data_IF_071004706110
#
_entry.id   IF_071004706110
#
_cell.length_a   1.000
_cell.length_b   1.000
_cell.length_c   1.000
_cell.angle_alpha   90.00
_cell.angle_beta   90.00
_cell.angle_gamma   90.00
#
_symmetry.space_group_name_H-M   'P 1'
#
loop_
_entity.id
_entity.type
_entity.pdbx_description
1 polymer ?
#
# COMPACT_ATOMS: atom_id res chain seq x y z
N UNK A 1 -13.09 -66.21 -35.72
CA UNK A 1 -12.56 -64.75 -34.73
C UNK A 1 -11.64 -64.49 -35.00
N UNK A 2 -10.86 -63.49 -36.22
CA UNK A 2 -9.53 -63.52 -36.66
C UNK A 2 -8.30 -63.10 -35.61
N UNK A 3 -7.20 -63.65 -35.91
CA UNK A 3 -6.04 -64.13 -35.24
C UNK A 3 -5.16 -62.69 -34.95
N UNK A 4 -5.74 -61.69 -35.53
CA UNK A 4 -5.13 -60.60 -35.65
C UNK A 4 -5.53 -59.42 -34.59
N UNK A 5 -6.84 -59.55 -34.21
CA UNK A 5 -7.87 -58.84 -32.78
C UNK A 5 -7.10 -59.46 -31.89
N UNK A 6 -5.97 -60.88 -31.97
CA UNK A 6 -5.58 -60.83 -30.23
C UNK A 6 -4.38 -60.46 -30.28
N UNK A 7 -3.80 -60.06 -31.05
CA UNK A 7 -2.01 -59.64 -30.84
C UNK A 7 -2.13 -58.04 -30.47
N UNK A 8 -3.57 -57.43 -30.87
CA UNK A 8 -3.14 -55.95 -30.80
C UNK A 8 -3.93 -55.44 -29.12
N UNK A 9 -4.56 -56.84 -28.44
CA UNK A 9 -5.53 -56.49 -27.39
C UNK A 9 -3.79 -55.84 -25.95
N UNK A 10 -2.88 -56.80 -26.01
CA UNK A 10 -2.22 -55.25 -25.16
C UNK A 10 -1.37 -54.09 -25.76
N UNK A 11 -1.53 -53.86 -26.58
CA UNK A 11 -1.26 -52.95 -27.18
C UNK A 11 -2.21 -51.45 -27.10
N UNK A 12 -3.29 -51.76 -27.18
CA UNK A 12 -4.82 -50.90 -26.79
C UNK A 12 -4.96 -50.71 -25.07
N UNK A 13 -4.73 -52.22 -24.70
CA UNK A 13 -4.83 -52.08 -23.20
C UNK A 13 -3.24 -50.70 -22.51
N UNK A 14 -2.59 -50.44 -23.04
CA UNK A 14 -1.12 -50.16 -22.78
C UNK A 14 -1.61 -48.80 -22.77
N UNK A 15 -2.12 -48.31 -24.07
CA UNK A 15 -2.56 -46.33 -24.29
C UNK A 15 -3.34 -46.42 -23.98
N UNK A 16 -4.77 -47.40 -23.46
CA UNK A 16 -5.89 -47.00 -22.91
C UNK A 16 -5.56 -46.32 -20.92
N UNK A 17 -4.28 -47.32 -20.65
CA UNK A 17 -3.83 -46.90 -19.29
C UNK A 17 -2.87 -45.47 -19.28
N UNK A 18 -2.00 -45.74 -20.13
CA UNK A 18 -1.58 -44.11 -20.19
C UNK A 18 -2.30 -42.84 -20.31
N UNK A 19 -3.37 -43.15 -21.47
CA UNK A 19 -4.29 -41.84 -21.10
C UNK A 19 -4.95 -41.86 -20.21
N UNK A 20 -5.36 -42.76 -19.37
CA UNK A 20 -5.85 -42.66 -17.92
C UNK A 20 -4.92 -41.89 -16.64
N UNK A 21 -4.07 -42.53 -16.72
CA UNK A 21 -2.62 -41.60 -16.15
C UNK A 21 -2.09 -40.60 -16.15
N UNK A 22 -2.07 -40.48 -17.38
CA UNK A 22 -1.99 -39.15 -18.02
C UNK A 22 -2.84 -37.75 -17.50
N UNK A 23 -4.40 -38.51 -17.91
CA UNK A 23 -5.70 -37.41 -17.53
C UNK A 23 -5.77 -37.55 -16.32
N UNK A 24 -5.69 -38.64 -15.42
CA UNK A 24 -5.55 -38.13 -13.79
C UNK A 24 -4.16 -37.31 -13.29
N UNK A 25 -2.78 -37.21 -13.62
CA UNK A 25 -2.18 -36.66 -13.31
C UNK A 25 -2.59 -34.93 -14.28
N UNK A 26 -3.43 -34.94 -15.04
CA UNK A 26 -3.24 -33.83 -15.27
C UNK A 26 -4.51 -33.13 -14.22
N UNK A 27 -5.43 -34.26 -14.09
CA UNK A 27 -6.96 -33.69 -12.98
C UNK A 27 -6.01 -33.39 -11.56
N UNK A 28 -5.35 -33.85 -11.35
CA UNK A 28 -4.58 -33.27 -10.03
C UNK A 28 -3.44 -32.55 -9.84
N UNK A 29 -2.54 -32.44 -11.23
CA UNK A 29 -2.52 -30.93 -11.28
C UNK A 29 -2.84 -29.92 -11.60
N UNK A 30 -4.17 -29.85 -11.92
CA UNK A 30 -5.25 -28.87 -11.89
C UNK A 30 -5.96 -28.36 -10.18
N UNK A 31 -6.15 -29.61 -9.68
CA UNK A 31 -6.60 -29.61 -8.48
C UNK A 31 -6.13 -28.71 -7.22
N UNK A 32 -4.29 -29.07 -7.46
CA UNK A 32 -3.21 -28.71 -6.53
C UNK A 32 -3.12 -27.32 -6.56
N UNK A 33 -3.77 -26.25 -7.87
CA UNK A 33 -3.52 -25.41 -7.85
C UNK A 33 -2.02 -24.76 -8.24
N UNK A 34 -1.14 -25.79 -8.10
CA UNK A 34 0.09 -25.45 -8.79
C UNK A 34 0.41 -25.53 -9.67
N UNK A 35 -0.88 -25.63 -11.21
CA UNK A 35 -0.90 -24.95 -12.47
C UNK A 35 -1.31 -23.39 -12.62
N UNK A 36 -1.42 -22.84 -11.39
CA UNK A 36 -1.46 -21.78 -11.33
C UNK A 36 -0.63 -20.32 -11.44
N UNK A 37 0.51 -20.38 -11.93
CA UNK A 37 1.06 -19.94 -11.75
C UNK A 37 1.70 -19.64 -13.39
N UNK A 38 1.32 -18.50 -13.91
CA UNK A 38 1.59 -18.30 -15.48
C UNK A 38 2.98 -17.90 -15.47
N UNK A 39 3.56 -18.63 -15.52
CA UNK A 39 4.89 -18.64 -15.22
C UNK A 39 6.05 -18.09 -15.80
N UNK A 40 5.44 -17.02 -16.60
CA UNK A 40 6.73 -16.31 -16.96
C UNK A 40 7.51 -15.51 -16.06
N UNK A 41 8.48 -16.02 -16.18
CA UNK A 41 9.74 -15.61 -14.81
C UNK A 41 10.57 -14.53 -15.36
N UNK A 42 9.92 -14.00 -16.75
CA UNK A 42 10.10 -12.71 -16.81
C UNK A 42 9.42 -11.73 -16.97
N UNK A 43 8.19 -11.93 -16.16
CA UNK A 43 6.75 -11.13 -16.25
C UNK A 43 7.55 -10.31 -15.23
N UNK A 44 7.55 -9.05 -16.00
CA UNK A 44 7.57 -8.47 -14.54
C UNK A 44 6.89 -7.90 -13.21
N UNK A 45 5.61 -7.73 -13.80
CA UNK A 45 4.49 -7.85 -12.71
C UNK A 45 4.06 -8.98 -12.04
N UNK A 46 4.10 -9.04 -11.24
CA UNK A 46 3.66 -9.64 -9.87
C UNK A 46 5.25 -10.43 -9.69
N UNK A 47 6.47 -10.95 -10.03
CA UNK A 47 7.46 -11.77 -9.97
C UNK A 47 8.48 -11.24 -8.98
N UNK A 48 9.53 -12.02 -8.60
CA UNK A 48 10.91 -11.24 -7.67
C UNK A 48 11.46 -10.13 -8.05
N UNK A 49 11.62 -9.97 -9.74
CA UNK A 49 12.34 -8.33 -10.24
C UNK A 49 11.17 -7.69 -10.42
N UNK A 50 9.81 -7.98 -10.16
CA UNK A 50 9.24 -6.86 -9.95
C UNK A 50 8.91 -5.94 -8.53
N UNK A 51 8.89 -7.28 -7.64
CA UNK A 51 8.69 -6.50 -6.12
C UNK A 51 10.11 -5.26 -6.19
N UNK A 52 11.24 -6.11 -6.31
CA UNK A 52 12.53 -5.32 -6.77
C UNK A 52 12.31 -4.07 -7.14
N UNK A 53 12.24 -4.22 -8.51
CA UNK A 53 12.31 -2.63 -9.19
C UNK A 53 10.99 -1.91 -8.61
N UNK A 54 9.48 -2.03 -7.89
CA UNK A 54 9.31 -1.34 -7.36
C UNK A 54 9.53 -1.01 -6.08
N UNK A 55 10.01 -1.75 -4.99
CA UNK A 55 11.09 -1.06 -4.43
C UNK A 55 12.19 0.04 -4.68
N UNK A 56 12.57 -0.21 -5.81
CA UNK A 56 14.13 0.50 -6.29
C UNK A 56 12.93 1.96 -7.00
N UNK A 57 12.16 1.97 -7.14
CA UNK A 57 11.10 2.82 -7.73
C UNK A 57 11.16 3.69 -7.09
N UNK A 58 10.62 3.26 -5.50
CA UNK A 58 10.16 4.58 -4.16
C UNK A 58 11.08 5.62 -4.00
N UNK A 59 12.23 5.36 -4.32
CA UNK A 59 13.09 6.48 -4.31
C UNK A 59 13.23 7.58 -5.40
N UNK A 60 12.70 6.87 -6.45
CA UNK A 60 12.48 7.40 -7.53
C UNK A 60 11.25 8.57 -7.87
N UNK A 61 10.10 7.66 -7.25
CA UNK A 61 8.89 8.32 -7.03
C UNK A 61 8.81 9.62 -6.17
N UNK A 62 9.36 9.55 -4.50
CA UNK A 62 9.69 10.12 -4.10
C UNK A 62 10.18 11.19 -4.23
N UNK A 63 11.92 10.90 -5.24
CA UNK A 63 12.50 12.18 -5.88
C UNK A 63 11.45 12.97 -6.94
N UNK A 64 10.69 12.66 -7.52
CA UNK A 64 9.90 13.05 -8.53
C UNK A 64 8.86 13.56 -7.68
N UNK A 65 8.47 13.32 -7.07
CA UNK A 65 7.08 13.71 -5.72
C UNK A 65 7.82 15.08 -5.17
N UNK A 66 8.09 15.06 -4.90
CA UNK A 66 9.15 16.32 -3.67
C UNK A 66 9.89 16.99 -4.97
N UNK A 67 10.30 16.92 -6.15
CA UNK A 67 11.15 17.85 -6.74
C UNK A 67 9.93 18.79 -8.10
N UNK A 68 9.30 17.75 -8.15
CA UNK A 68 8.45 17.63 -9.22
C UNK A 68 7.12 19.00 -8.99
N UNK A 69 6.47 19.27 -7.70
CA UNK A 69 5.14 19.29 -6.89
C UNK A 69 5.39 20.16 -6.02
N UNK A 70 6.45 19.76 -4.78
CA UNK A 70 7.14 20.87 -3.54
C UNK A 70 8.66 21.33 -3.75
N UNK A 71 8.56 22.59 -3.24
CA UNK A 71 9.90 23.41 -2.90
C UNK A 71 10.65 22.15 -2.63
N UNK A 72 11.89 22.17 -1.90
CA UNK A 72 12.44 20.95 -0.57
C UNK A 72 11.95 21.79 0.29
N UNK A 73 11.47 21.20 1.18
CA UNK A 73 11.38 21.00 2.34
C UNK A 73 12.42 20.52 3.17
N UNK A 74 13.60 21.43 3.79
CA UNK A 74 14.33 20.66 4.40
C UNK A 74 14.60 20.10 5.31
N UNK A 75 13.38 19.50 6.27
CA UNK A 75 13.27 18.68 7.03
C UNK A 75 13.58 17.11 7.12
N UNK A 76 13.61 17.05 5.48
CA UNK A 76 14.02 15.08 5.03
C UNK A 76 15.55 15.13 4.83
N UNK A 77 16.08 16.20 5.19
CA UNK A 77 17.91 15.87 4.75
C UNK A 77 18.51 15.45 6.07
N UNK A 78 18.26 15.46 7.18
CA UNK A 78 18.75 15.65 8.35
C UNK A 78 18.26 14.12 9.43
N UNK A 79 19.70 13.21 9.46
CA UNK A 79 19.70 12.32 10.43
C UNK A 79 20.23 13.60 11.48
N UNK A 80 19.18 13.99 12.32
CA UNK A 80 19.26 14.72 13.56
C UNK A 80 20.44 15.93 13.69
N UNK A 81 19.69 17.07 13.75
CA UNK A 81 19.45 18.07 15.31
C UNK A 81 18.36 18.56 15.27
N UNK A 82 17.32 18.77 16.34
CA UNK A 82 16.87 19.48 16.86
C UNK A 82 17.49 21.02 17.10
N UNK A 83 16.30 21.86 16.79
CA UNK A 83 16.53 23.10 16.77
C UNK A 83 17.40 24.54 16.12
N UNK A 84 16.32 25.26 15.88
CA UNK A 84 16.09 26.51 16.27
C UNK A 84 15.85 27.08 14.40
N UNK A 85 14.76 27.36 13.78
CA UNK A 85 14.01 28.43 13.37
C UNK A 85 14.94 29.94 12.96
N UNK A 86 15.52 29.59 11.79
CA UNK A 86 15.88 30.72 11.10
C UNK A 86 15.85 30.81 9.21
N UNK A 87 14.64 31.90 9.19
CA UNK A 87 14.34 32.11 7.32
C UNK A 87 15.88 32.39 6.51
N UNK A 88 15.59 31.71 5.40
CA UNK A 88 16.20 32.36 3.87
C UNK A 88 17.44 32.99 4.38
N UNK A 89 18.54 32.80 4.66
CA UNK A 89 19.72 33.62 4.35
C UNK A 89 20.35 32.90 2.89
N UNK A 90 20.95 33.92 2.00
CA UNK A 90 21.40 33.68 0.66
C UNK A 90 22.93 32.49 0.86
N UNK A 91 22.22 31.84 -0.42
CA UNK A 91 23.56 30.83 -0.41
C UNK A 91 24.74 31.57 -0.54
N UNK A 92 25.76 31.93 0.16
CA UNK A 92 27.16 32.46 -0.01
C UNK A 92 27.34 31.51 -0.41
N UNK A 93 28.34 31.67 -1.34
CA UNK A 93 29.14 30.35 -2.24
C UNK A 93 30.59 30.34 -1.16
N UNK A 94 30.78 28.88 -1.25
CA UNK A 94 31.22 28.31 -0.26
C UNK A 94 33.06 28.99 0.14
N UNK A 95 32.08 29.75 1.76
CA UNK A 95 33.49 30.43 2.04
C UNK A 95 34.21 29.96 2.51
N UNK A 96 35.76 30.22 2.05
CA UNK A 96 37.29 29.87 2.20
C UNK A 96 37.91 29.34 3.47
N UNK A 97 37.54 27.84 4.24
CA UNK A 97 38.22 27.23 5.40
C UNK A 97 38.12 28.46 6.45
N UNK A 98 37.26 27.68 7.40
CA UNK A 98 37.46 28.45 8.73
C UNK A 98 38.50 27.36 9.53
N UNK A 99 40.01 28.32 10.42
CA UNK A 99 40.69 27.36 10.46
C UNK A 99 40.75 26.70 12.09
N UNK A 100 40.02 25.00 11.79
CA UNK A 100 39.76 24.42 13.09
C UNK A 100 38.81 23.06 12.88
N UNK A 101 38.59 22.97 11.33
CA UNK A 101 37.21 22.01 11.61
C UNK A 101 37.89 20.73 11.08
N UNK A 102 37.56 19.66 12.16
CA UNK A 102 38.40 18.40 11.15
C UNK A 102 37.51 18.39 10.05
N UNK A 103 38.92 17.51 9.28
CA UNK A 103 38.59 17.33 7.36
C UNK A 103 37.31 16.24 7.37
N UNK A 104 36.86 15.47 8.11
CA UNK A 104 35.52 14.95 8.14
C UNK A 104 33.97 15.94 8.26
N UNK A 105 34.57 17.04 9.01
CA UNK A 105 33.15 17.44 8.85
C UNK A 105 32.97 18.76 7.63
N UNK A 106 34.21 18.83 7.24
CA UNK A 106 34.45 20.05 5.93
C UNK A 106 33.66 18.60 4.91
N UNK A 107 33.68 17.27 4.76
CA UNK A 107 33.77 16.46 3.83
C UNK A 107 32.36 16.02 3.89
N UNK A 108 31.62 16.33 5.18
CA UNK A 108 30.22 16.19 5.29
C UNK A 108 29.39 16.84 4.76
N UNK A 109 30.06 18.39 5.62
CA UNK A 109 29.09 19.75 4.99
C UNK A 109 29.33 20.00 3.28
N UNK A 110 30.42 19.15 2.56
CA UNK A 110 30.60 19.26 1.22
C UNK A 110 29.54 18.68 0.78
N UNK A 111 29.71 17.15 1.11
CA UNK A 111 28.72 16.42 0.65
C UNK A 111 27.07 16.55 1.29
N UNK A 112 26.37 17.26 1.98
CA UNK A 112 25.21 17.85 2.31
C UNK A 112 25.68 19.00 1.19
N UNK A 113 26.22 19.92 1.18
CA UNK A 113 25.62 21.24 0.46
C UNK A 113 25.49 20.51 -1.57
N UNK A 114 26.58 19.26 -1.65
CA UNK A 114 26.08 18.67 -2.90
C UNK A 114 24.50 17.77 -3.07
N UNK A 115 24.51 17.72 -1.94
CA UNK A 115 22.99 16.91 -1.98
C UNK A 115 22.40 18.02 -1.68
N UNK A 116 21.93 19.03 -1.41
CA UNK A 116 21.58 20.07 -1.43
C UNK A 116 21.17 20.58 -2.82
N UNK A 117 22.31 21.29 -3.13
CA UNK A 117 22.27 21.84 -4.86
C UNK A 117 21.66 20.86 -5.60
N UNK A 118 21.92 19.22 -5.91
CA UNK A 118 21.08 18.38 -6.30
C UNK A 118 19.40 18.52 -6.71
N UNK A 119 18.93 18.65 -5.11
CA UNK A 119 17.61 18.77 -5.17
C UNK A 119 17.16 20.04 -5.31
N UNK A 120 18.21 21.24 -5.20
CA UNK A 120 17.65 22.74 -5.03
C UNK A 120 17.40 23.22 -7.06
N UNK A 121 16.63 23.82 -6.72
CA UNK A 121 16.43 24.32 -8.09
C UNK A 121 16.63 25.85 -8.53
N UNK A 122 17.64 25.44 -9.29
CA UNK A 122 18.39 26.34 -10.43
C UNK A 122 17.45 27.47 -11.58
N UNK A 123 16.44 27.44 -11.60
CA UNK A 123 15.39 28.30 -12.47
C UNK A 123 14.35 28.83 -11.65
N UNK A 124 15.07 30.34 -11.34
CA UNK A 124 14.00 31.99 -11.11
C UNK A 124 12.76 31.44 -11.53
N UNK A 125 12.14 31.12 -12.44
CA UNK A 125 10.53 31.13 -13.11
C UNK A 125 10.14 30.04 -11.77
N UNK A 126 8.62 29.88 -11.61
CA UNK A 126 7.61 29.25 -11.20
C UNK A 126 7.34 28.32 -12.05
N UNK A 127 6.90 26.99 -11.71
CA UNK A 127 6.64 25.52 -12.99
C UNK A 127 5.12 26.39 -13.53
N UNK A 128 5.47 26.15 -15.11
CA UNK A 128 3.75 26.78 -15.70
C UNK A 128 3.22 25.12 -15.26
N UNK A 129 1.74 25.64 -16.06
CA UNK A 129 0.58 25.18 -15.76
C UNK A 129 0.93 24.02 -16.54
N UNK A 130 1.64 23.71 -17.50
CA UNK A 130 1.52 23.27 -18.63
C UNK A 130 2.45 21.58 -17.85
N UNK A 131 3.89 22.07 -17.13
CA UNK A 131 4.89 21.55 -16.68
C UNK A 131 4.41 20.77 -15.94
N UNK A 132 3.86 21.52 -14.65
CA UNK A 132 2.92 20.77 -13.83
C UNK A 132 2.08 19.20 -14.14
N UNK A 133 1.40 19.83 -15.09
CA UNK A 133 0.60 18.60 -15.86
C UNK A 133 1.51 17.43 -16.45
N UNK A 134 2.67 17.94 -17.34
CA UNK A 134 3.90 16.77 -17.64
C UNK A 134 4.05 16.03 -16.45
N UNK A 135 4.60 16.69 -15.33
CA UNK A 135 5.09 16.14 -14.34
C UNK A 135 4.32 15.28 -13.60
N UNK A 136 3.25 15.88 -13.22
CA UNK A 136 2.05 14.79 -12.59
C UNK A 136 1.76 13.74 -12.90
N UNK A 137 1.74 13.74 -15.07
CA UNK A 137 1.84 12.46 -15.41
C UNK A 137 2.13 11.43 -15.37
N UNK A 138 3.84 12.02 -15.72
CA UNK A 138 4.96 11.00 -15.31
C UNK A 138 5.01 10.24 -13.89
N UNK A 139 4.46 11.00 -12.84
CA UNK A 139 4.44 10.40 -11.74
C UNK A 139 3.05 9.31 -11.31
N UNK A 140 2.25 9.73 -12.32
CA UNK A 140 0.76 8.97 -12.04
C UNK A 140 1.44 7.62 -12.76
N UNK A 141 2.25 7.99 -13.93
CA UNK A 141 2.29 6.78 -14.84
C UNK A 141 3.42 5.71 -14.12
N UNK A 142 4.61 6.28 -13.34
CA UNK A 142 5.41 5.80 -12.31
C UNK A 142 4.81 5.11 -10.91
N UNK A 143 3.82 5.80 -10.34
CA UNK A 143 3.46 5.02 -9.59
C UNK A 143 2.13 3.69 -9.69
N UNK A 144 1.57 4.16 -10.73
CA UNK A 144 0.60 2.86 -11.11
C UNK A 144 1.79 1.70 -11.86
N UNK A 145 2.51 2.11 -12.29
CA UNK A 145 3.65 0.69 -12.81
C UNK A 145 4.28 0.09 -11.36
N UNK A 146 4.50 1.34 -10.70
CA UNK A 146 5.31 0.23 -9.26
C UNK A 146 4.41 -0.33 -8.62
N UNK A 147 2.76 -0.09 -8.54
CA UNK A 147 1.71 -0.56 -7.90
C UNK A 147 1.45 -1.73 -8.34
N UNK A 148 1.42 -2.18 -9.77
CA UNK A 148 1.54 -3.11 -10.80
C UNK A 148 2.23 -4.08 -10.78
N UNK A 149 3.82 -3.63 -10.72
CA UNK A 149 4.94 -4.38 -10.19
C UNK A 149 4.89 -4.94 -8.76
N UNK A 150 4.39 -4.91 -7.94
CA UNK A 150 3.85 -5.25 -6.49
C UNK A 150 3.03 -4.84 -5.87
N UNK A 151 1.74 -4.92 -5.99
CA UNK A 151 0.19 -4.59 -5.22
C UNK A 151 0.53 -4.93 -3.85
N UNK A 152 1.70 -5.79 -2.99
CA UNK A 152 1.91 -5.99 -1.77
C UNK A 152 2.62 -5.25 -1.24
N UNK A 153 3.23 -4.40 -2.09
CA UNK A 153 4.65 -2.98 -1.31
C UNK A 153 3.88 -2.04 -0.96
N UNK A 154 3.55 -1.95 0.46
CA UNK A 154 3.24 -0.83 1.41
C UNK A 154 3.64 0.69 0.75
N UNK A 155 4.69 1.26 0.54
CA UNK A 155 5.41 2.26 -0.52
C UNK A 155 4.03 2.59 -1.19
N UNK A 156 4.31 1.54 -2.23
CA UNK A 156 4.16 1.59 -3.86
C UNK A 156 2.59 2.21 -3.82
N UNK A 157 1.69 1.13 -3.11
CA UNK A 157 0.57 1.46 -2.61
C UNK A 157 -0.06 2.09 -2.00
N UNK A 158 0.47 2.92 -0.95
CA UNK A 158 0.02 4.28 -0.49
C UNK A 158 0.39 5.44 -1.26
N UNK A 159 1.54 5.49 -1.49
CA UNK A 159 2.30 6.40 -2.60
C UNK A 159 0.90 6.17 -3.77
N UNK A 160 0.70 5.73 -4.60
CA UNK A 160 -0.65 5.44 -5.27
C UNK A 160 -2.15 5.98 -5.19
N UNK A 161 -2.29 5.33 -3.96
CA UNK A 161 -3.33 5.89 -3.06
C UNK A 161 -3.50 7.03 -3.03
N UNK A 162 -2.58 7.72 -2.38
CA UNK A 162 -2.75 9.03 -1.70
C UNK A 162 -2.77 10.36 -2.95
N UNK A 163 -1.65 9.92 -4.35
CA UNK A 163 -1.70 10.22 -5.56
C UNK A 163 -3.48 10.57 -5.84
N UNK A 164 -3.95 9.98 -6.14
CA UNK A 164 -5.16 9.65 -6.24
C UNK A 164 -6.08 10.15 -5.73
N UNK A 165 -6.08 10.40 -4.63
CA UNK A 165 -7.32 10.91 -3.22
C UNK A 165 -6.71 12.48 -3.05
N UNK A 166 -5.44 12.87 -3.57
CA UNK A 166 -5.34 14.23 -2.81
C UNK A 166 -5.70 15.51 -4.33
N UNK A 167 -6.42 16.69 -3.65
CA UNK A 167 -6.93 17.60 -5.16
C UNK A 167 -5.91 18.02 -5.92
N UNK A 168 -4.99 18.61 -4.61
CA UNK A 168 -3.64 19.31 -5.33
C UNK A 168 -2.38 18.71 -6.09
N UNK A 169 -2.46 16.87 -6.43
CA UNK A 169 -2.10 15.96 -7.35
C UNK A 169 -2.83 15.55 -8.49
N UNK A 170 -4.15 15.73 -8.39
CA UNK A 170 -5.14 15.38 -9.69
C UNK A 170 -6.03 14.72 -9.31
N UNK A 171 -6.50 14.30 -7.76
CA UNK A 171 -7.47 13.60 -7.44
C UNK A 171 -8.85 14.55 -7.54
N UNK A 172 -9.54 13.80 -8.43
CA UNK A 172 -11.15 13.86 -8.53
C UNK A 172 -11.97 12.89 -8.82
N UNK A 173 -13.48 13.19 -8.41
CA UNK A 173 -14.51 11.50 -8.75
C UNK A 173 -13.84 10.96 -9.30
N UNK A 174 -13.34 10.93 -10.71
CA UNK A 174 -12.51 9.65 -11.69
C UNK A 174 -11.38 8.79 -10.37
N UNK A 175 -10.54 9.55 -10.04
CA UNK A 175 -9.30 9.23 -9.45
C UNK A 175 -9.59 8.91 -8.51
N UNK A 176 -10.74 9.35 -7.66
CA UNK A 176 -11.50 8.79 -6.30
C UNK A 176 -11.72 7.63 -6.79
N UNK A 177 -12.98 7.12 -7.76
CA UNK A 177 -13.21 5.81 -8.31
C UNK A 177 -12.19 5.16 -8.56
N UNK A 178 -11.11 5.41 -9.20
CA UNK A 178 -9.82 4.21 -9.76
C UNK A 178 -9.02 4.39 -8.15
N UNK A 179 -9.06 5.07 -7.41
CA UNK A 179 -8.44 4.28 -5.41
C UNK A 179 -9.33 3.58 -5.25
N UNK A 180 -10.68 3.48 -5.11
CA UNK A 180 -11.19 2.05 -4.93
C UNK A 180 -10.68 0.83 -4.97
N UNK A 181 -10.68 1.24 -6.57
CA UNK A 181 -10.19 -0.20 -7.60
C UNK A 181 -8.69 -0.75 -6.85
N UNK A 182 -8.14 0.16 -7.06
CA UNK A 182 -6.71 0.11 -6.43
C UNK A 182 -6.37 -0.35 -5.40
N UNK A 183 -7.18 -0.19 -4.49
CA UNK A 183 -7.29 -0.71 -2.94
C UNK A 183 -8.13 -2.38 -2.91
N UNK A 184 -8.56 -2.12 -3.89
CA UNK A 184 -9.26 -3.78 -3.86
C UNK A 184 -8.79 -4.42 -4.76
N UNK A 185 -7.66 -4.09 -5.53
CA UNK A 185 -6.60 -4.91 -6.44
C UNK A 185 -5.85 -5.08 -5.62
N UNK A 186 -5.23 -4.59 -4.39
CA UNK A 186 -4.00 -5.08 -3.24
C UNK A 186 -4.91 -5.76 -2.82
N UNK A 187 -5.99 -5.77 -1.76
CA UNK A 187 -6.43 -6.93 -1.09
C UNK A 187 -6.73 -7.90 -1.85
N UNK A 188 -7.34 -7.90 -3.18
CA UNK A 188 -7.41 -9.25 -3.81
C UNK A 188 -6.25 -10.17 -4.18
N UNK A 189 -5.09 -9.31 -4.69
CA UNK A 189 -3.66 -10.04 -5.13
C UNK A 189 -2.87 -10.38 -3.59
N UNK A 190 -3.19 -10.07 -2.41
CA UNK A 190 -2.79 -9.92 -0.90
C UNK A 190 -3.42 -11.31 -0.15
N UNK A 191 -4.49 -11.64 -0.76
CA UNK A 191 -5.58 -12.95 -0.31
C UNK A 191 -4.64 -13.91 -0.03
N UNK A 192 -4.20 -14.41 -1.23
CA UNK A 192 -2.95 -15.68 -1.28
C UNK A 192 -1.68 -15.73 -1.10
N UNK A 193 -1.55 -14.63 -0.06
CA UNK A 193 0.00 -14.62 0.65
C UNK A 193 -0.08 -15.13 1.60
N UNK A 194 0.95 -16.08 2.19
CA UNK A 194 0.83 -16.90 2.98
C UNK A 194 2.96 -17.09 3.50
N UNK A 195 3.52 -16.65 3.27
CA UNK A 195 5.05 -16.29 2.86
C UNK A 195 5.51 -15.22 3.75
N UNK A 196 5.28 -13.69 3.17
CA UNK A 196 5.85 -12.15 3.88
C UNK A 196 4.84 -11.91 4.56
N UNK A 197 4.54 -11.73 5.92
CA UNK A 197 3.93 -10.99 6.82
C UNK A 197 3.45 -9.20 5.84
N UNK A 198 4.25 -8.85 5.58
CA UNK A 198 4.53 -7.13 4.91
C UNK A 198 3.04 -6.57 4.11
N UNK A 199 2.95 -7.94 3.33
CA UNK A 199 1.56 -7.80 2.42
C UNK A 199 0.40 -7.64 2.57
N UNK A 200 0.64 -8.02 4.21
CA UNK A 200 -0.53 -7.93 5.28
C UNK A 200 -1.07 -6.83 5.88
N UNK A 201 0.16 -6.09 5.70
CA UNK A 201 0.02 -4.27 6.39
C UNK A 201 -0.28 -3.78 5.11
N UNK A 202 -0.05 -3.39 4.45
CA UNK A 202 -0.85 -3.15 3.17
C UNK A 202 -1.92 -3.55 2.53
N UNK A 203 -2.37 -5.03 2.96
CA UNK A 203 -4.22 -4.53 3.19
C UNK A 203 -4.60 -4.25 4.54
N UNK A 204 -4.42 -4.15 5.34
CA UNK A 204 -4.46 -3.12 6.33
C UNK A 204 -4.81 -1.89 5.89
N UNK A 205 -3.73 -1.20 5.29
CA UNK A 205 -3.70 0.09 4.84
C UNK A 205 -4.71 0.54 3.63
N UNK A 206 -5.05 -0.63 2.76
CA UNK A 206 -6.06 -0.61 1.77
C UNK A 206 -7.57 -0.75 2.57
N UNK A 207 -8.02 -1.65 3.32
CA UNK A 207 -9.31 -1.39 4.64
C UNK A 207 -9.06 -0.65 4.66
N UNK A 208 -8.59 0.57 5.72
CA UNK A 208 -8.11 1.82 6.49
C UNK A 208 -8.81 2.82 5.00
N UNK A 209 -7.98 2.95 3.81
CA UNK A 209 -8.46 3.65 2.86
C UNK A 209 -9.39 3.70 2.44
N UNK A 210 -10.53 2.18 2.03
CA UNK A 210 -11.50 2.04 1.46
C UNK A 210 -12.95 2.89 2.54
N UNK A 211 -12.49 2.55 3.80
CA UNK A 211 -12.98 2.87 5.07
C UNK A 211 -13.27 4.69 4.65
N UNK A 212 -12.17 5.17 5.14
CA UNK A 212 -12.14 6.99 4.83
C UNK A 212 -12.58 7.20 3.76
N UNK A 213 -12.82 6.42 2.57
CA UNK A 213 -13.69 7.06 1.10
C UNK A 213 -14.66 6.85 1.31
N UNK A 214 -15.28 5.35 2.00
CA UNK A 214 -17.22 5.18 1.97
C UNK A 214 -17.62 5.73 3.12
N UNK A 215 -16.60 6.52 4.09
CA UNK A 215 -17.20 7.51 5.14
C UNK A 215 -16.54 8.90 4.92
N UNK A 216 -16.45 9.10 3.77
CA UNK A 216 -15.81 11.01 3.69
C UNK A 216 -17.49 12.05 3.99
N UNK A 217 -18.47 11.39 2.73
CA UNK A 217 -19.52 12.42 3.04
C UNK A 217 -20.28 12.72 4.50
N UNK A 218 -19.93 11.59 5.59
CA UNK A 218 -20.45 11.12 7.10
C UNK A 218 -19.44 12.57 7.41
N UNK A 219 -18.04 12.59 7.10
CA UNK A 219 -17.12 13.38 7.78
C UNK A 219 -17.65 14.83 7.65
N UNK A 220 -17.35 15.43 6.45
CA UNK A 220 -17.22 16.21 6.01
C UNK A 220 -19.10 17.02 6.24
N UNK A 221 -20.66 15.85 6.34
CA UNK A 221 -21.57 16.39 6.84
C UNK A 221 -21.59 16.37 8.52
N UNK A 222 -20.83 16.12 9.25
CA UNK A 222 -20.63 16.12 10.30
C UNK A 222 -21.89 15.05 10.93
N UNK A 223 -22.32 13.60 10.18
CA UNK A 223 -23.47 12.70 10.16
C UNK A 223 -22.86 11.76 10.80
N UNK A 224 -23.49 10.92 11.76
CA UNK A 224 -23.52 9.91 12.49
C UNK A 224 -22.28 8.72 11.57
N UNK A 225 -21.50 8.09 11.66
CA UNK A 225 -21.30 6.89 10.87
C UNK A 225 -22.22 5.75 11.29
N UNK A 226 -22.37 5.10 9.81
CA UNK A 226 -23.51 4.03 10.45
C UNK A 226 -22.80 2.45 11.25
N UNK A 227 -23.56 2.29 11.90
CA UNK A 227 -22.32 1.15 13.17
C UNK A 227 -22.15 0.21 11.86
N UNK A 228 -22.82 -0.28 10.67
CA UNK A 228 -22.88 -1.62 9.96
C UNK A 228 -21.16 -1.51 9.41
N UNK A 229 -21.40 -0.27 8.90
CA UNK A 229 -19.84 0.47 8.04
C UNK A 229 -18.70 -0.13 9.24
N UNK A 230 -18.60 0.52 10.01
CA UNK A 230 -17.49 0.58 11.45
C UNK A 230 -17.69 -0.94 11.94
N UNK A 231 -18.46 -1.88 12.01
CA UNK A 231 -18.68 -3.05 12.16
C UNK A 231 -17.83 -3.96 10.89
N UNK A 232 -17.76 -3.45 9.97
CA UNK A 232 -17.27 -4.56 8.69
C UNK A 232 -16.19 -4.12 8.13
N UNK A 233 -16.11 -2.71 8.62
CA UNK A 233 -14.08 -2.11 8.38
C UNK A 233 -13.18 -2.79 9.54
N UNK A 234 -13.76 -2.68 11.13
CA UNK A 234 -13.50 -3.24 11.80
C UNK A 234 -12.82 -4.72 11.53
N UNK A 235 -14.12 -5.66 11.09
CA UNK A 235 -13.66 -6.95 10.58
C UNK A 235 -12.59 -7.48 9.89
N UNK A 236 -12.36 -6.51 8.65
CA UNK A 236 -11.78 -6.66 7.69
C UNK A 236 -10.59 -5.64 7.58
N UNK A 237 -10.07 -4.96 8.95
CA UNK A 237 -8.33 -4.47 9.00
C UNK A 237 -8.18 -5.78 10.26
N UNK A 238 -9.30 -6.12 11.17
CA UNK A 238 -8.61 -7.04 12.03
C UNK A 238 -8.24 -8.61 11.49
N UNK A 239 -8.58 -8.74 10.31
CA UNK A 239 -8.21 -10.13 9.67
C UNK A 239 -6.93 -9.74 9.18
N UNK A 240 -6.78 -8.84 8.64
CA UNK A 240 -5.61 -8.51 8.15
C UNK A 240 -4.56 -8.07 8.97
N UNK A 241 -4.61 -7.82 10.28
CA UNK A 241 -3.70 -7.82 11.04
C UNK A 241 -3.17 -9.01 11.70
N UNK A 242 -4.14 -10.04 11.94
CA UNK A 242 -4.36 -11.28 12.67
C UNK A 242 -3.35 -12.06 11.61
N UNK A 243 -3.46 -11.50 10.21
CA UNK A 243 -2.45 -12.43 9.15
C UNK A 243 -1.29 -11.93 9.16
N UNK A 244 -0.89 -11.17 9.35
CA UNK A 244 0.07 -10.48 9.62
C UNK A 244 1.30 -11.09 10.67
N UNK A 245 0.36 -10.78 12.30
CA UNK A 245 1.18 -11.55 13.38
C UNK A 245 1.70 -12.93 13.15
N UNK A 246 0.44 -13.63 12.71
CA UNK A 246 0.58 -15.23 12.38
C UNK A 246 2.20 -15.49 11.65
N UNK A 247 1.60 -14.71 10.04
CA UNK A 247 2.80 -14.90 9.19
C UNK A 247 4.29 -14.53 9.51
N UNK A 248 4.22 -13.36 10.42
CA UNK A 248 5.57 -12.94 11.58
C UNK A 248 6.12 -13.99 12.71
N UNK A 249 4.58 -14.25 13.33
CA UNK A 249 5.77 -15.43 14.11
C UNK A 249 5.71 -16.73 13.33
N UNK A 250 5.60 -16.89 12.42
CA UNK A 250 5.88 -18.23 11.43
C UNK A 250 7.65 -17.89 11.16
N UNK A 251 7.77 -16.93 10.46
CA UNK A 251 8.95 -15.90 9.91
C UNK A 251 9.72 -15.86 11.04
N UNK A 252 9.62 -15.38 12.30
CA UNK A 252 10.43 -15.54 13.45
C UNK A 252 11.04 -16.89 13.84
N UNK A 253 9.94 -17.90 13.47
CA UNK A 253 10.59 -19.31 14.27
C UNK A 253 11.12 -19.86 13.33
N UNK A 254 11.10 -19.61 11.84
CA UNK A 254 11.96 -19.96 10.50
C UNK A 254 13.13 -19.35 10.36
N UNK A 255 13.14 -18.31 11.61
CA UNK A 255 14.39 -17.50 11.60
C UNK A 255 14.53 -16.92 10.07
N UNK A 256 13.70 -16.85 9.07
CA UNK A 256 13.23 -15.96 8.07
C UNK A 256 13.29 -14.56 8.47
N UNK A 257 12.75 -14.07 9.44
CA UNK A 257 12.34 -12.63 10.07
C UNK A 257 13.93 -11.86 10.17
N UNK A 258 14.78 -12.67 10.82
CA UNK A 258 16.29 -11.94 11.34
C UNK A 258 16.94 -12.29 9.95
N UNK A 259 16.56 -12.66 9.03
CA UNK A 259 17.65 -12.73 7.78
C UNK A 259 17.24 -11.10 6.95
N UNK A 260 15.87 -10.25 7.67
CA UNK A 260 15.86 -9.00 7.01
C UNK A 260 16.93 -8.28 8.02
N UNK A 261 17.03 -7.03 7.14
CA UNK A 261 18.04 -6.01 8.12
C UNK A 261 16.99 -5.55 9.11
N UNK A 262 18.08 -4.62 9.72
CA UNK A 262 17.50 -4.20 11.18
C UNK A 262 16.48 -2.65 10.97
N UNK A 263 16.70 -2.13 9.66
CA UNK A 263 16.23 -1.00 9.81
C UNK A 263 14.81 -1.15 8.76
N UNK A 264 14.88 -2.86 8.14
CA UNK A 264 13.41 -3.50 7.51
C UNK A 264 12.56 -3.74 8.58
N UNK A 265 13.39 -4.65 9.68
CA UNK A 265 12.25 -4.82 10.73
C UNK A 265 12.12 -3.85 11.49
N UNK A 266 12.60 -2.52 11.93
CA UNK A 266 12.39 -1.69 12.39
C UNK A 266 10.66 -0.72 11.68
N UNK A 267 10.84 -0.69 10.22
CA UNK A 267 9.95 0.03 9.14
C UNK A 267 8.78 -1.24 9.14
N UNK A 268 8.76 -1.85 9.07
CA UNK A 268 7.95 -3.22 9.06
C UNK A 268 6.81 -3.23 10.71
N UNK A 269 7.59 -3.24 12.05
CA UNK A 269 7.06 -2.88 12.82
C UNK A 269 6.40 -1.54 13.17
N UNK A 270 6.81 -0.64 12.67
CA UNK A 270 6.34 1.41 13.26
C UNK A 270 5.13 1.03 12.02
N UNK A 271 5.00 0.58 11.35
CA UNK A 271 3.72 0.38 10.42
C UNK A 271 2.76 -0.22 11.03
N UNK A 272 3.19 -1.71 11.59
CA UNK A 272 2.29 -2.57 12.12
C UNK A 272 1.72 -1.83 13.40
N UNK A 273 2.66 -1.20 14.01
CA UNK A 273 1.94 -0.42 15.27
C UNK A 273 1.19 1.01 15.21
N UNK A 274 1.44 1.34 13.88
CA UNK A 274 0.50 2.59 13.24
C UNK A 274 -1.00 2.14 13.17
N UNK A 275 -0.87 0.89 12.36
CA UNK A 275 -2.24 -0.14 11.94
C UNK A 275 -2.72 -0.25 13.56
N UNK A 276 -2.24 -0.42 13.92
CA UNK A 276 -2.97 -1.33 15.22
C UNK A 276 -3.50 -0.46 16.36
N UNK A 277 -2.73 1.28 16.08
CA UNK A 277 -3.30 2.13 16.82
C UNK A 277 -4.73 2.41 16.70
N UNK A 278 -4.67 2.76 14.84
CA UNK A 278 -5.89 3.34 14.31
C UNK A 278 -6.87 2.47 14.67
N UNK A 279 -6.97 0.97 14.11
CA UNK A 279 -7.83 -0.23 14.67
C UNK A 279 -8.48 -0.24 16.16
N UNK A 280 -7.80 0.09 16.84
CA UNK A 280 -8.35 0.24 18.46
C UNK A 280 -8.95 1.37 18.22
N UNK A 281 -9.14 2.14 17.63
CA UNK A 281 -9.88 3.40 17.39
C UNK A 281 -11.38 2.90 17.22
N UNK A 282 -11.91 1.79 16.38
CA UNK A 282 -13.05 1.20 15.52
C UNK A 282 -13.75 0.65 17.25
N UNK A 283 -13.06 0.74 18.08
CA UNK A 283 -14.21 -0.43 19.16
C UNK A 283 -14.73 0.71 19.90
N UNK A 284 -13.82 2.02 20.08
CA UNK A 284 -14.55 3.19 20.83
C UNK A 284 -16.05 3.54 20.02
N UNK A 285 -15.65 3.88 18.63
CA UNK A 285 -16.52 4.49 17.51
C UNK A 285 -17.71 3.38 17.72
N UNK A 286 -17.65 2.34 17.87
CA UNK A 286 -18.81 1.02 17.34
C UNK A 286 -19.32 1.20 19.19
N UNK A 287 -18.70 1.65 20.27
CA UNK A 287 -19.37 1.61 21.31
C UNK A 287 -20.43 2.85 21.52
N UNK A 288 -19.84 4.32 21.09
CA UNK A 288 -20.21 5.26 20.50
C UNK A 288 -21.76 5.24 19.72
N UNK A 289 -21.42 4.22 18.58
CA UNK A 289 -22.54 4.47 17.79
C UNK A 289 -23.64 3.44 18.23
N UNK A 290 -23.48 2.39 19.46
CA UNK A 290 -24.18 1.29 20.05
C UNK A 290 -25.27 2.26 21.32
N UNK A 291 -24.51 3.39 21.42
CA UNK A 291 -25.21 4.02 23.03
C UNK A 291 -26.44 4.95 21.78
N UNK A 292 -25.64 5.84 20.68
CA UNK A 292 -26.88 6.64 19.97
C UNK A 292 -27.97 6.12 19.40
N UNK A 293 -27.89 4.84 19.06
CA UNK A 293 -28.78 3.65 18.21
C UNK A 293 -29.72 3.19 19.61
N UNK A 294 -29.50 3.18 21.09
CA UNK A 294 -30.41 2.54 22.09
C UNK A 294 -30.92 4.10 22.68
N UNK A 295 -30.46 4.82 22.40
CA UNK A 295 -30.87 6.35 22.82
C UNK A 295 -32.05 6.59 21.84
N UNK A 296 -32.16 6.44 20.47
CA UNK A 296 -33.24 6.90 19.45
C UNK A 296 -34.27 5.70 20.03
N UNK A 297 -33.94 4.57 20.43
CA UNK A 297 -35.19 3.80 20.26
C UNK A 297 -36.01 3.91 21.40
N UNK A 298 -35.67 4.88 22.68
CA UNK A 298 -36.64 4.84 23.67
C UNK A 298 -37.05 6.32 23.24
N UNK A 299 -36.92 7.13 22.91
CA UNK A 299 -38.21 8.09 22.35
C UNK A 299 -39.51 7.24 21.93
N UNK A 300 -40.37 7.44 23.43
CA UNK A 300 -41.76 7.23 22.74
C UNK A 300 -42.28 8.00 21.82
N UNK A 301 -43.22 7.21 21.28
CA UNK A 301 -44.06 8.05 20.46
C UNK A 301 -44.95 9.20 20.54
N UNK A 302 -44.99 10.32 20.69
CA UNK A 302 -45.80 11.03 21.35
C UNK A 302 -46.95 11.79 20.64
N UNK A 303 -47.68 10.43 21.00
CA UNK A 303 -49.41 10.53 21.05
C UNK A 303 -50.08 11.38 19.54
N UNK A 304 -50.01 11.50 18.85
CA UNK A 304 -50.69 11.95 17.68
C UNK A 304 -52.26 11.89 17.68
N UNK A 305 -52.61 12.18 19.46
CA UNK A 305 -54.19 12.01 19.79
C UNK A 305 -54.35 12.82 20.61
N UNK A 306 -54.17 14.22 19.91
CA UNK A 306 -54.69 15.69 20.02
C UNK A 306 -55.46 16.20 18.38
N UNK A 307 -56.36 15.88 18.43
CA UNK A 307 -57.67 16.61 17.34
C UNK A 307 -58.83 15.26 16.69
N UNK A 308 -59.46 15.47 17.66
CA UNK A 308 -60.74 15.04 17.73
C UNK A 308 -61.87 15.50 18.76
N UNK A 309 -62.05 16.56 19.05
CA UNK A 309 -63.32 17.45 20.01
C UNK A 309 -62.97 18.77 20.20
N UNK A 310 -63.75 19.28 19.75
CA UNK A 310 -64.40 20.49 19.92
C UNK A 310 -64.74 21.74 18.64
#
# INVERSE_FOLDING_TARGET
MNSSVRANLPWLAAVLIGAIVTSLSMAGLGSSGKLKQDGNRFAIYGSAYGRLLARLSETTVDRVWHLGVEQIVPHNIDGSMHGETSLAEELEAASPNLPGQPAIDHLKDWYTGMRVAKYSRTNPYSLSESHLFTVKKEVEEMLLRSFKMDPGHYGAYNSYHLFLTTHEFGGDERSRAHAIKVANAALASIASEQEDPEPWLTAASAAMNLYLLETENHMESGTDIPLHILKQYRAKIGNCLSMFEQLKERAELNGNWDNLSSARQVEIIHRYRFAKRTYKQFDAMIARGEEIGSSKQEEPAVDARRNETD
#
